data_IF_948288807052
#
_entry.id   IF_948288807052
#
_cell.length_a   1.000
_cell.length_b   1.000
_cell.length_c   1.000
_cell.angle_alpha   90.00
_cell.angle_beta   90.00
_cell.angle_gamma   90.00
#
_symmetry.space_group_name_H-M   'P 1'
#
loop_
_entity.id
_entity.type
_entity.pdbx_description
1 polymer ?
#
# COMPACT_ATOMS: atom_id res chain seq x y z
N UNK A 1 -1.93 7.63 10.94
CA UNK A 1 -1.42 7.50 9.02
C UNK A 1 -0.86 9.10 8.79
N UNK A 2 0.45 9.17 8.26
CA UNK A 2 1.39 9.94 8.08
C UNK A 2 0.70 10.68 6.56
N UNK A 3 0.14 11.20 6.15
CA UNK A 3 -0.07 11.56 4.95
C UNK A 3 0.72 12.36 3.77
N UNK A 4 2.09 13.36 4.39
CA UNK A 4 2.75 14.06 3.94
C UNK A 4 3.54 12.97 3.50
N UNK A 5 4.22 11.67 4.07
CA UNK A 5 5.10 10.60 3.65
C UNK A 5 4.73 10.01 2.63
N UNK A 6 3.28 9.27 3.11
CA UNK A 6 3.03 8.90 1.54
C UNK A 6 2.34 9.81 0.52
N UNK A 7 2.19 11.20 0.50
CA UNK A 7 2.51 11.46 -0.76
C UNK A 7 3.67 11.74 -1.71
N UNK A 8 4.85 11.82 -0.83
CA UNK A 8 6.18 11.59 -0.95
C UNK A 8 6.15 10.17 -1.36
N UNK A 9 6.17 8.99 -1.18
CA UNK A 9 6.41 7.56 -2.03
C UNK A 9 5.34 7.28 -2.79
N UNK A 10 4.33 8.07 -2.68
CA UNK A 10 3.19 7.72 -4.21
C UNK A 10 3.71 8.32 -5.29
N UNK A 11 4.38 9.53 -4.89
CA UNK A 11 5.30 9.91 -6.16
C UNK A 11 5.98 9.14 -7.06
N UNK A 12 6.75 8.32 -6.41
CA UNK A 12 7.31 7.40 -6.81
C UNK A 12 7.64 6.12 -7.08
N UNK A 13 6.42 5.74 -7.11
CA UNK A 13 5.56 4.37 -7.17
C UNK A 13 4.65 4.44 -8.18
N UNK A 14 4.45 5.81 -8.55
CA UNK A 14 3.24 5.44 -9.86
C UNK A 14 3.89 6.53 -10.89
N UNK A 15 5.11 6.56 -11.25
CA UNK A 15 5.73 7.46 -11.88
C UNK A 15 5.68 7.01 -13.65
N UNK A 16 5.02 5.67 -13.84
CA UNK A 16 4.49 5.32 -15.09
C UNK A 16 2.75 5.61 -15.58
N UNK A 17 2.39 6.22 -15.01
CA UNK A 17 0.91 6.40 -14.73
C UNK A 17 0.70 8.18 -15.02
N UNK A 18 -0.06 8.32 -16.00
CA UNK A 18 -0.16 9.64 -16.00
C UNK A 18 -1.46 10.05 -15.34
N UNK A 19 -1.88 10.30 -14.17
CA UNK A 19 -2.14 10.63 -12.81
C UNK A 19 -1.99 11.16 -11.51
N UNK A 20 -2.68 12.63 -11.56
CA UNK A 20 -2.17 13.28 -10.16
C UNK A 20 -2.19 12.54 -9.39
N UNK A 21 -1.21 13.08 -7.80
CA UNK A 21 -1.21 12.70 -6.70
C UNK A 21 -2.80 13.04 -6.01
N UNK A 22 -3.66 14.20 -6.31
CA UNK A 22 -4.97 14.07 -6.15
C UNK A 22 -5.62 12.71 -6.48
N UNK A 23 -5.65 12.32 -7.73
CA UNK A 23 -6.35 11.25 -7.84
C UNK A 23 -6.30 10.39 -7.48
N UNK A 24 -4.96 9.80 -7.00
CA UNK A 24 -4.68 8.84 -6.22
C UNK A 24 -5.02 8.79 -4.54
N UNK A 25 -4.72 9.79 -4.17
CA UNK A 25 -5.64 9.86 -2.62
C UNK A 25 -7.15 9.59 -2.65
N UNK A 26 -7.41 9.78 -3.61
CA UNK A 26 -8.77 9.78 -4.30
C UNK A 26 -9.18 8.72 -4.53
N UNK A 27 -8.61 7.76 -5.59
CA UNK A 27 -8.80 6.61 -5.64
C UNK A 27 -8.47 5.27 -4.21
N UNK A 28 -7.19 5.88 -3.16
CA UNK A 28 -7.07 5.19 -2.40
C UNK A 28 -7.94 5.35 -1.29
N UNK A 29 -8.47 6.45 -0.76
CA UNK A 29 -10.10 6.92 -0.08
C UNK A 29 -11.43 6.02 -0.76
N UNK A 30 -10.75 5.50 -1.81
CA UNK A 30 -12.19 4.99 -2.40
C UNK A 30 -13.28 6.38 -2.92
N UNK A 31 -13.15 7.09 -3.35
CA UNK A 31 -13.36 8.60 -3.37
C UNK A 31 -13.48 8.46 -5.01
N UNK A 32 -12.53 7.81 -5.48
CA UNK A 32 -12.58 7.59 -6.82
C UNK A 32 -12.35 6.21 -7.65
N UNK A 33 -13.01 6.41 -8.83
CA UNK A 33 -12.74 4.84 -9.57
C UNK A 33 -11.53 4.89 -10.41
N UNK A 34 -11.05 4.38 -10.98
CA UNK A 34 -10.10 3.83 -12.14
C UNK A 34 -10.13 2.87 -12.69
N UNK A 35 -10.53 2.44 -14.06
CA UNK A 35 -10.05 1.35 -15.25
C UNK A 35 -9.39 0.25 -14.77
N UNK A 36 -7.74 0.99 -15.03
CA UNK A 36 -6.52 0.21 -14.84
C UNK A 36 -5.73 0.36 -13.20
N UNK A 37 -5.89 1.59 -12.42
CA UNK A 37 -5.17 1.56 -11.39
C UNK A 37 -6.65 1.41 -9.76
N UNK A 38 -6.89 0.71 -9.04
CA UNK A 38 -7.29 0.84 -7.96
C UNK A 38 -6.57 0.55 -6.49
N UNK A 39 -7.31 0.30 -5.77
CA UNK A 39 -6.91 0.82 -4.48
C UNK A 39 -5.94 0.05 -3.77
N UNK A 40 -6.25 -1.16 -4.42
CA UNK A 40 -5.36 -2.31 -3.98
C UNK A 40 -4.22 -2.79 -4.47
N UNK A 41 -4.36 -2.35 -5.54
CA UNK A 41 -2.83 -1.90 -6.52
C UNK A 41 -2.46 -1.49 -6.27
N UNK A 42 -2.62 0.08 -5.60
CA UNK A 42 -1.55 0.98 -4.90
C UNK A 42 -0.86 0.60 -3.78
N UNK A 43 -1.75 -0.14 -3.31
CA UNK A 43 -1.23 -0.91 -1.85
C UNK A 43 -0.11 -1.72 -1.99
N UNK A 44 -0.50 -2.43 -2.47
CA UNK A 44 0.08 -3.70 -3.17
C UNK A 44 2.06 -3.16 -3.51
N UNK A 45 1.77 -2.15 -5.01
CA UNK A 45 2.89 -1.16 -4.95
C UNK A 45 3.42 -0.75 -4.12
N UNK A 46 2.71 0.35 -3.12
CA UNK A 46 3.33 0.69 -1.99
C UNK A 46 4.45 -0.42 -1.21
N UNK A 47 3.79 -1.57 -1.15
CA UNK A 47 4.32 -3.10 0.07
C UNK A 47 5.46 -3.26 -0.87
N UNK A 48 5.41 -3.56 -2.11
CA UNK A 48 6.73 -3.91 -3.15
C UNK A 48 8.00 -2.87 -3.09
N UNK A 49 7.21 -1.73 -3.05
CA UNK A 49 8.28 -0.09 -3.63
C UNK A 49 8.95 0.35 -2.18
N UNK A 50 8.19 0.20 -1.02
CA UNK A 50 8.58 1.37 -0.07
C UNK A 50 9.28 0.21 1.03
N UNK A 51 10.20 0.42 1.83
CA UNK A 51 11.24 -0.60 2.97
C UNK A 51 9.58 -0.05 3.85
N UNK A 52 9.92 -1.60 4.99
CA UNK A 52 8.75 -1.87 5.97
C UNK A 52 9.28 -0.40 6.85
N UNK A 53 10.25 -0.67 7.50
CA UNK A 53 10.38 0.33 8.57
C UNK A 53 9.64 2.13 7.99
N UNK A 54 10.11 2.38 6.31
CA UNK A 54 9.27 3.70 6.29
C UNK A 54 7.76 3.57 6.39
N UNK A 55 7.45 1.92 5.97
CA UNK A 55 5.80 1.77 5.84
C UNK A 55 4.76 2.05 7.27
N UNK A 56 5.97 1.07 8.66
CA UNK A 56 5.48 1.79 9.51
C UNK A 56 5.62 3.51 10.19
N UNK A 57 6.46 4.05 9.63
CA UNK A 57 6.66 5.49 9.94
C UNK A 57 5.50 5.89 9.03
N UNK A 58 4.24 5.35 7.85
CA UNK A 58 3.79 6.15 7.29
C UNK A 58 2.02 5.61 8.08
N UNK A 59 2.18 4.59 8.39
CA UNK A 59 0.69 3.41 8.50
C UNK A 59 0.92 3.24 10.09
N UNK A 60 -0.08 3.51 10.56
CA UNK A 60 -0.28 3.09 12.10
C UNK A 60 -0.24 1.30 12.15
N UNK A 61 0.33 0.50 13.15
CA UNK A 61 -0.01 -0.55 12.99
C UNK A 61 -1.22 -1.35 12.59
N UNK A 62 -2.38 -1.13 13.22
CA UNK A 62 -3.72 -1.25 12.74
C UNK A 62 -4.08 -0.99 11.22
N UNK A 63 -3.80 0.28 10.64
CA UNK A 63 -3.64 0.38 9.59
C UNK A 63 -2.89 -0.51 8.24
N UNK A 64 -1.93 -0.83 8.53
CA UNK A 64 -1.19 -1.55 8.23
C UNK A 64 -1.57 -3.29 8.20
N UNK A 65 -1.98 -3.49 9.51
CA UNK A 65 -2.55 -4.57 9.24
C UNK A 65 -4.07 -4.87 8.22
N UNK A 66 -4.84 -3.98 8.41
CA UNK A 66 -5.89 -3.74 7.42
C UNK A 66 -5.40 -4.06 5.84
N UNK A 67 -3.98 -2.95 5.52
CA UNK A 67 -3.97 -2.89 4.25
C UNK A 67 -3.46 -4.19 3.76
N UNK A 68 -2.63 -5.31 4.91
CA UNK A 68 -2.14 -6.31 4.63
C UNK A 68 -3.47 -7.45 4.30
N UNK A 69 -4.55 -6.92 3.80
CA UNK A 69 -5.76 -8.03 3.66
C UNK A 69 -5.56 -8.87 2.35
N UNK A 70 -5.95 -10.18 2.27
CA UNK A 70 -6.18 -11.00 1.14
C UNK A 70 -6.40 -10.19 -0.28
N UNK A 71 -7.02 -9.54 -0.10
CA UNK A 71 -7.29 -8.24 -1.27
C UNK A 71 -5.87 -7.42 -2.22
N UNK A 72 -5.64 -7.03 -1.21
CA UNK A 72 -4.23 -6.23 -1.64
C UNK A 72 -3.06 -7.48 -1.79
N UNK A 73 -2.83 -8.47 -1.05
CA UNK A 73 -1.52 -9.78 -1.04
C UNK A 73 -1.90 -10.16 -2.29
N UNK A 74 -3.07 -10.56 -2.94
CA UNK A 74 -3.17 -11.47 -4.21
C UNK A 74 -2.47 -10.70 -5.29
N UNK A 75 -1.93 -9.58 -5.28
CA UNK A 75 -1.09 -8.55 -6.36
C UNK A 75 0.46 -8.43 -5.80
N UNK A 76 0.60 -9.27 -4.95
CA UNK A 76 2.00 -9.14 -4.65
C UNK A 76 2.55 -10.48 -5.52
N UNK A 77 2.91 -10.77 -6.98
CA UNK A 77 3.08 -11.61 -7.38
C UNK A 77 4.55 -12.72 -6.89
N UNK A 78 5.37 -12.23 -5.96
CA UNK A 78 6.87 -12.72 -5.65
C UNK A 78 6.31 -13.59 -4.53
N UNK A 79 6.30 -15.09 -4.50
CA UNK A 79 5.71 -15.94 -3.52
C UNK A 79 6.13 -15.53 -1.88
N UNK A 80 7.56 -15.41 -2.23
CA UNK A 80 8.41 -15.53 -0.66
C UNK A 80 8.02 -14.28 0.06
N UNK A 81 8.05 -13.21 -0.53
CA UNK A 81 7.67 -11.59 -0.12
C UNK A 81 6.45 -11.77 0.36
N UNK A 82 5.20 -12.24 -0.09
CA UNK A 82 3.81 -12.50 -0.08
C UNK A 82 3.90 -13.15 1.64
N UNK A 83 4.80 -14.16 1.55
CA UNK A 83 5.03 -14.92 2.98
C UNK A 83 5.09 -14.40 4.02
N UNK A 84 6.33 -13.47 3.63
CA UNK A 84 6.88 -12.37 4.70
C UNK A 84 5.88 -11.18 4.76
N UNK A 85 4.88 -10.86 3.83
CA UNK A 85 3.95 -9.84 4.38
C UNK A 85 3.19 -10.31 4.89
N UNK A 86 2.41 -11.99 5.02
CA UNK A 86 1.59 -12.95 5.64
C UNK A 86 2.08 -12.57 7.00
N UNK A 87 3.14 -12.93 7.12
CA UNK A 87 3.90 -13.05 8.74
C UNK A 87 4.01 -12.04 9.46
N UNK A 88 4.19 -10.68 8.61
CA UNK A 88 4.15 -9.17 9.21
C UNK A 88 2.55 -9.07 9.75
N UNK A 89 1.61 -9.24 8.88
CA UNK A 89 0.03 -9.54 9.28
C UNK A 89 -0.04 -10.10 10.60
N UNK A 90 0.59 -11.09 11.01
CA UNK A 90 0.61 -12.34 12.10
C UNK A 90 0.47 -11.37 12.97
N UNK A 91 1.82 -10.68 12.80
CA UNK A 91 2.98 -10.38 13.96
C UNK A 91 2.31 -8.82 14.41
N UNK A 92 1.74 -8.01 13.29
CA UNK A 92 0.63 -7.15 13.95
C UNK A 92 -0.17 -7.65 14.83
N UNK A 93 -0.81 -8.54 14.20
CA UNK A 93 -1.84 -9.00 15.53
C UNK A 93 -1.73 -8.85 16.69
N UNK A 94 -0.68 -9.31 17.16
CA UNK A 94 0.02 -9.50 18.43
C UNK A 94 0.41 -8.32 19.30
N UNK A 95 0.02 -7.09 18.24
CA UNK A 95 0.72 -5.68 19.19
C UNK A 95 -0.89 -5.31 19.76
#
# INVERSE_FOLDING_TARGET
>A
MNTEKLKEELKKIVWDYEISLEELIQILEGRKKSFSLNREKILARLLLSVNWYKLLEIFDPQVLKEILNDEVLKYIHIESLRQDFIYAREALSEL
#
